data_IF_699962346875
#
_entry.id   IF_699962346875
#
_cell.length_a   1.000
_cell.length_b   1.000
_cell.length_c   1.000
_cell.angle_alpha   90.00
_cell.angle_beta   90.00
_cell.angle_gamma   90.00
#
_symmetry.space_group_name_H-M   'P 1'
#
loop_
_entity.id
_entity.type
_entity.pdbx_description
1 polymer ?
#
# COMPACT_ATOMS: atom_id res chain seq x y z
N UNK A 1 -18.84 -18.16 -0.84
CA UNK A 1 -19.12 -16.91 -1.76
C UNK A 1 -18.45 -16.58 -3.11
N UNK A 2 -17.83 -17.54 -4.15
CA UNK A 2 -17.41 -17.69 -5.11
C UNK A 2 -18.06 -17.43 -6.15
N UNK A 3 -18.00 -16.36 -7.28
CA UNK A 3 -19.70 -16.90 -8.58
C UNK A 3 -20.57 -16.75 -8.71
N UNK A 4 -21.07 -16.19 -7.16
CA UNK A 4 -22.08 -15.40 -7.60
C UNK A 4 -22.40 -13.77 -7.51
N UNK A 5 -23.17 -13.38 -8.59
CA UNK A 5 -23.12 -11.77 -8.23
C UNK A 5 -23.93 -11.37 -6.91
N UNK A 6 -23.66 -10.43 -6.36
CA UNK A 6 -23.52 -9.74 -4.98
C UNK A 6 -23.89 -8.25 -5.26
N UNK A 7 -25.16 -7.67 -4.77
CA UNK A 7 -25.27 -6.56 -4.35
C UNK A 7 -25.16 -5.94 -3.00
N UNK A 8 -24.12 -5.09 -3.25
CA UNK A 8 -23.99 -4.35 -2.01
C UNK A 8 -24.36 -2.85 -1.53
N UNK A 9 -25.10 -2.43 -0.50
CA UNK A 9 -25.80 -1.13 -0.05
C UNK A 9 -25.65 -0.36 0.80
N UNK A 10 -24.72 0.80 1.12
CA UNK A 10 -24.32 1.39 1.38
C UNK A 10 -24.76 2.60 2.40
N UNK A 11 -25.47 2.42 3.16
CA UNK A 11 -26.24 4.38 3.61
C UNK A 11 -25.76 5.36 4.36
N UNK A 12 -25.79 6.09 3.30
CA UNK A 12 -24.66 7.48 3.73
C UNK A 12 -25.30 8.50 3.94
N UNK A 13 -26.67 8.38 4.44
CA UNK A 13 -27.67 10.24 5.21
C UNK A 13 -26.85 10.79 5.82
N UNK A 14 -26.74 9.91 7.00
CA UNK A 14 -26.32 10.48 8.23
C UNK A 14 -24.58 11.04 8.43
N UNK A 15 -24.06 10.82 7.00
CA UNK A 15 -22.63 11.81 7.03
C UNK A 15 -22.74 12.73 6.17
N UNK A 16 -21.95 14.30 6.41
CA UNK A 16 -22.06 15.15 6.02
C UNK A 16 -20.26 15.45 5.16
N UNK A 17 -20.22 15.84 4.10
CA UNK A 17 -19.06 16.61 3.74
C UNK A 17 -18.04 15.41 3.19
N UNK A 18 -18.67 13.91 2.50
CA UNK A 18 -18.18 13.22 2.28
C UNK A 18 -17.32 13.72 0.48
N UNK A 19 -16.03 13.35 1.07
CA UNK A 19 -14.83 13.94 -0.10
C UNK A 19 -14.82 12.43 -1.04
N UNK A 20 -14.33 11.31 -0.57
CA UNK A 20 -14.35 10.03 -1.13
C UNK A 20 -14.93 8.97 0.10
N UNK A 21 -14.71 7.79 -0.35
CA UNK A 21 -15.23 6.62 0.32
C UNK A 21 -14.45 5.36 -0.29
N UNK A 22 -13.94 4.94 1.43
CA UNK A 22 -13.34 3.67 0.94
C UNK A 22 -14.08 2.36 0.80
N UNK A 23 -14.07 1.72 0.45
CA UNK A 23 -14.42 0.24 -0.16
C UNK A 23 -13.87 -0.82 0.50
N UNK A 24 -13.66 -1.75 1.29
CA UNK A 24 -12.87 -2.64 1.67
C UNK A 24 -13.42 -4.51 1.33
N UNK A 25 -13.68 -4.84 0.46
CA UNK A 25 -14.78 -5.58 0.04
C UNK A 25 -14.71 -7.38 1.10
N UNK A 26 -13.46 -7.12 1.39
CA UNK A 26 -13.10 -8.29 2.31
C UNK A 26 -11.84 -8.02 3.67
N UNK A 27 -11.88 -8.77 4.78
CA UNK A 27 -10.59 -8.60 5.39
C UNK A 27 -9.73 -9.48 5.07
N UNK A 28 -9.35 -9.92 3.76
CA UNK A 28 -8.68 -11.08 3.87
C UNK A 28 -8.03 -10.97 1.70
N UNK A 29 -7.46 -11.93 1.38
CA UNK A 29 -6.81 -11.73 0.21
C UNK A 29 -8.24 -12.02 -0.54
N UNK A 30 -8.33 -11.28 -1.58
CA UNK A 30 -9.86 -11.14 -2.06
C UNK A 30 -9.27 -11.20 -4.03
N UNK A 31 -10.25 -11.86 -4.84
CA UNK A 31 -10.37 -11.31 -6.28
C UNK A 31 -11.74 -10.73 -6.85
N UNK A 32 -12.47 -9.56 -6.92
CA UNK A 32 -13.83 -9.04 -7.14
C UNK A 32 -13.57 -8.40 -8.68
N UNK A 33 -14.93 -8.76 -9.48
CA UNK A 33 -15.10 -7.88 -10.68
C UNK A 33 -16.07 -7.38 -10.36
N UNK A 34 -16.05 -5.85 -10.36
CA UNK A 34 -17.23 -4.81 -10.43
C UNK A 34 -17.83 -4.73 -11.49
N UNK A 35 -18.94 -5.23 -11.41
CA UNK A 35 -20.21 -4.78 -12.65
C UNK A 35 -20.95 -3.09 -12.72
N UNK A 36 -20.72 -2.15 -11.77
CA UNK A 36 -21.30 -1.39 -11.12
C UNK A 36 -21.07 -0.97 -10.05
N UNK A 37 -20.53 0.37 -9.74
CA UNK A 37 -20.61 0.93 -8.59
C UNK A 37 -21.68 2.63 -9.12
N UNK A 38 -22.69 2.46 -8.37
CA UNK A 38 -23.54 3.59 -8.44
C UNK A 38 -23.90 4.63 -6.94
N UNK A 39 -23.03 5.76 -7.04
CA UNK A 39 -23.50 7.07 -5.86
C UNK A 39 -24.87 7.50 -6.33
N UNK A 40 -26.05 7.45 -5.41
CA UNK A 40 -26.92 8.04 -5.36
C UNK A 40 -27.10 9.26 -4.46
N UNK A 41 -27.33 10.49 -4.78
CA UNK A 41 -27.62 11.35 -4.40
C UNK A 41 -29.05 11.95 -3.69
N UNK A 42 -29.22 13.25 -2.66
CA UNK A 42 -30.36 13.10 -2.27
C UNK A 42 -31.85 13.76 -3.05
N UNK A 43 -31.66 13.81 -4.69
CA UNK A 43 -32.64 14.08 -5.35
C UNK A 43 -32.86 12.68 -5.88
N UNK A 44 -32.30 11.46 -5.48
CA UNK A 44 -32.57 10.18 -5.94
C UNK A 44 -31.81 10.10 -7.63
N UNK A 45 -31.37 10.98 -7.63
CA UNK A 45 -30.21 11.24 -9.57
C UNK A 45 -28.74 10.03 -8.75
N UNK A 46 -28.84 8.99 -9.81
CA UNK A 46 -27.73 8.06 -9.87
C UNK A 46 -26.45 8.28 -10.81
N UNK A 47 -25.42 8.39 -10.30
CA UNK A 47 -23.80 8.73 -10.56
C UNK A 47 -23.26 7.68 -10.75
N UNK A 48 -22.76 6.85 -11.68
CA UNK A 48 -21.95 5.69 -12.32
C UNK A 48 -20.70 6.35 -11.91
N UNK A 49 -19.96 5.18 -11.11
CA UNK A 49 -18.38 5.41 -11.23
C UNK A 49 -17.54 4.20 -11.39
N UNK A 50 -15.95 4.39 -12.34
CA UNK A 50 -16.06 3.65 -13.30
C UNK A 50 -14.07 4.03 -12.92
N UNK A 51 -13.97 4.42 -12.39
CA UNK A 51 -12.57 5.14 -12.21
C UNK A 51 -12.58 4.58 -9.88
N UNK A 52 -11.46 3.65 -10.13
CA UNK A 52 -11.05 3.27 -8.29
C UNK A 52 -9.89 3.98 -8.26
N UNK A 53 -9.02 4.13 -7.56
CA UNK A 53 -7.48 4.20 -6.37
C UNK A 53 -7.98 2.92 -5.64
N UNK A 54 -6.56 1.89 -6.05
CA UNK A 54 -6.88 0.94 -5.38
C UNK A 54 -5.37 0.32 -5.26
N UNK A 55 -5.43 -0.79 -3.85
CA UNK A 55 -3.80 -1.15 -3.64
C UNK A 55 -4.04 -2.97 -3.94
N UNK A 56 -4.98 -3.16 -5.04
CA UNK A 56 -5.04 -4.13 -5.84
C UNK A 56 -3.66 -4.64 -6.90
N UNK A 57 -2.97 -5.67 -6.29
CA UNK A 57 -1.94 -6.20 -7.07
C UNK A 57 -1.87 -6.25 -8.68
N UNK A 58 -2.74 -6.43 -8.99
CA UNK A 58 -3.66 -6.48 -10.36
C UNK A 58 -4.65 -6.04 -11.05
N UNK A 59 -4.58 -5.25 -11.90
CA UNK A 59 -6.26 -4.46 -12.19
C UNK A 59 -6.26 -5.22 -13.82
N UNK A 60 -7.39 -5.95 -14.11
CA UNK A 60 -7.96 -6.24 -15.50
C UNK A 60 -9.19 -5.71 -15.85
N UNK A 61 -9.14 -4.70 -16.45
CA UNK A 61 -10.57 -3.76 -16.72
C UNK A 61 -11.08 -3.61 -15.31
N UNK A 62 -12.47 -4.00 -15.27
CA UNK A 62 -13.20 -4.05 -13.48
C UNK A 62 -12.81 -5.56 -13.05
N UNK A 63 -11.72 -6.20 -12.99
CA UNK A 63 -11.23 -7.22 -12.21
C UNK A 63 -10.32 -6.75 -11.04
N UNK A 64 -10.09 -6.92 -10.35
CA UNK A 64 -9.47 -6.62 -9.17
C UNK A 64 -8.73 -7.72 -8.07
N UNK A 65 -7.57 -8.10 -8.05
CA UNK A 65 -6.73 -9.12 -7.35
C UNK A 65 -6.11 -8.23 -6.23
N UNK A 66 -6.14 -8.67 -5.27
CA UNK A 66 -5.93 -8.24 -3.82
C UNK A 66 -4.79 -9.15 -3.03
N UNK A 67 -3.77 -9.35 -3.32
CA UNK A 67 -3.01 -10.21 -2.53
C UNK A 67 -2.35 -9.38 -1.10
N UNK A 68 -3.25 -8.77 -0.24
CA UNK A 68 -3.37 -8.44 0.85
C UNK A 68 -4.33 -8.41 2.02
N UNK A 69 -4.70 -8.55 3.06
CA UNK A 69 -5.40 -8.94 3.97
C UNK A 69 -6.17 -7.50 4.15
N UNK A 70 -6.17 -6.40 3.06
CA UNK A 70 -6.88 -5.09 3.46
C UNK A 70 -6.65 -4.31 2.28
N UNK A 71 -7.82 -5.48 1.20
CA UNK A 71 -7.93 -4.45 0.16
C UNK A 71 -8.66 -3.17 -0.06
N UNK A 72 -8.81 -2.31 -0.34
CA UNK A 72 -8.91 -0.91 -0.48
C UNK A 72 -9.24 -0.65 -1.93
N UNK A 73 -10.55 -0.58 -2.14
CA UNK A 73 -11.20 1.02 -3.17
C UNK A 73 -11.73 1.94 -2.83
N UNK A 74 -10.67 2.81 -3.59
CA UNK A 74 -11.38 4.24 -3.41
C UNK A 74 -11.85 5.03 -4.49
N UNK A 75 -12.96 5.10 -4.24
CA UNK A 75 -14.25 6.12 -4.96
C UNK A 75 -13.81 7.44 -4.62
N UNK A 76 -13.55 8.24 -5.98
CA UNK A 76 -13.10 9.62 -6.07
C UNK A 76 -14.73 9.57 -6.60
N UNK A 77 -15.63 10.77 -6.71
CA UNK A 77 -16.53 11.04 -7.85
C UNK A 77 -17.10 12.64 -7.22
N UNK A 78 -16.66 13.51 -8.69
CA UNK A 78 -17.23 14.61 -8.35
C UNK A 78 -19.06 14.61 -8.91
N UNK A 79 -19.59 15.03 -7.33
CA UNK A 79 -20.83 15.56 -7.59
C UNK A 79 -21.18 16.57 -6.73
N UNK A 80 -22.24 17.02 -7.35
CA UNK A 80 -22.61 18.35 -6.98
C UNK A 80 -24.01 18.44 -6.20
N UNK A 81 -23.37 16.88 -5.49
CA UNK A 81 -25.34 17.14 -4.39
C UNK A 81 -24.54 16.02 -3.80
N UNK A 82 -25.34 16.27 -2.10
CA UNK A 82 -25.04 15.48 -0.96
C UNK A 82 -25.30 13.84 -1.44
N UNK A 83 -24.17 13.17 -1.08
CA UNK A 83 -24.58 11.10 -1.51
C UNK A 83 -25.41 10.56 -0.34
N UNK A 84 -26.42 9.92 -1.00
CA UNK A 84 -27.21 9.43 0.21
C UNK A 84 -26.61 7.89 0.23
N UNK A 85 -25.96 7.28 -0.50
CA UNK A 85 -25.96 5.68 -0.50
C UNK A 85 -25.07 5.49 -1.76
N UNK A 86 -24.35 4.50 -1.39
CA UNK A 86 -23.40 3.85 -2.35
C UNK A 86 -23.88 2.51 -2.29
N UNK A 87 -24.12 2.10 -3.76
CA UNK A 87 -24.21 0.74 -4.49
C UNK A 87 -23.32 -0.33 -4.89
N UNK A 88 -22.57 -1.51 -4.52
CA UNK A 88 -22.09 -2.05 -5.60
C UNK A 88 -22.31 -3.40 -6.04
N UNK A 89 -22.54 -3.84 -7.27
CA UNK A 89 -22.42 -4.85 -8.03
C UNK A 89 -20.98 -5.29 -8.31
N UNK A 90 -20.68 -6.67 -7.74
CA UNK A 90 -19.95 -7.51 -7.81
C UNK A 90 -20.01 -8.80 -7.96
N UNK A 91 -18.87 -9.49 -8.34
CA UNK A 91 -18.80 -10.50 -8.21
C UNK A 91 -17.40 -11.11 -7.69
N UNK A 92 -17.46 -12.35 -6.24
CA UNK A 92 -16.13 -12.50 -6.01
C UNK A 92 -15.80 -13.32 -6.86
N UNK A 93 -14.43 -13.76 -7.27
CA UNK A 93 -13.74 -14.63 -7.72
C UNK A 93 -12.89 -15.75 -7.36
N UNK A 94 -12.45 -15.31 -6.25
CA UNK A 94 -11.52 -16.07 -5.21
C UNK A 94 -11.92 -15.30 -3.99
N UNK A 95 -11.41 -16.08 -3.33
CA UNK A 95 -11.39 -15.51 -2.15
C UNK A 95 -10.03 -16.21 -1.06
N UNK A 96 -9.32 -15.88 -0.23
CA UNK A 96 -8.22 -16.49 -0.03
C UNK A 96 -6.92 -16.65 -0.62
N UNK A 97 -6.50 -18.26 -0.24
CA UNK A 97 -5.59 -18.59 -0.80
C UNK A 97 -5.66 -18.97 -2.21
N UNK A 98 -6.63 -19.03 -2.67
CA UNK A 98 -7.42 -19.31 -3.90
C UNK A 98 -6.84 -18.28 -4.89
N UNK A 99 -7.21 -16.94 -4.37
CA UNK A 99 -6.75 -15.15 -4.79
C UNK A 99 -5.52 -15.37 -5.18
N UNK A 100 -4.50 -15.66 -4.40
CA UNK A 100 -3.30 -16.01 -4.79
C UNK A 100 -2.83 -16.53 -5.93
N UNK A 101 -2.95 -17.69 -6.01
CA UNK A 101 -2.65 -18.91 -6.98
C UNK A 101 -3.34 -17.98 -8.14
N UNK A 102 -4.25 -17.77 -8.18
CA UNK A 102 -5.35 -17.09 -9.73
C UNK A 102 -4.61 -15.83 -9.75
N UNK A 103 -4.08 -15.13 -9.33
CA UNK A 103 -3.31 -13.70 -9.72
C UNK A 103 -1.63 -13.96 -9.93
N UNK A 104 -1.10 -15.14 -9.79
CA UNK A 104 0.04 -15.88 -9.77
C UNK A 104 -0.10 -16.12 -11.44
N UNK A 105 -1.02 -16.76 -11.59
CA UNK A 105 -1.32 -17.77 -12.87
C UNK A 105 -1.89 -16.32 -13.96
N UNK A 106 -2.36 -15.29 -13.79
CA UNK A 106 -2.42 -14.75 -14.50
C UNK A 106 -1.38 -13.79 -14.68
N UNK A 107 -0.81 -13.11 -14.21
CA UNK A 107 0.46 -12.77 -13.76
C UNK A 107 1.78 -13.55 -14.82
N UNK A 108 1.25 -15.23 -14.70
CA UNK A 108 3.09 -15.84 -15.66
C UNK A 108 2.33 -15.60 -17.12
N UNK A 109 0.25 -16.26 -16.92
CA UNK A 109 0.00 -15.74 -18.35
C UNK A 109 0.89 -14.24 -19.60
N UNK A 110 0.77 -13.53 -18.62
CA UNK A 110 1.07 -11.94 -19.18
C UNK A 110 2.62 -12.26 -19.21
N UNK A 111 3.52 -12.35 -18.56
CA UNK A 111 5.07 -12.51 -19.22
C UNK A 111 5.00 -13.35 -19.82
N UNK A 112 3.92 -14.44 -19.73
CA UNK A 112 4.68 -15.81 -21.19
C UNK A 112 4.32 -15.07 -22.77
N UNK A 113 3.38 -14.00 -22.76
CA UNK A 113 2.43 -13.22 -24.19
C UNK A 113 2.87 -12.03 -24.17
N UNK A 114 4.30 -11.08 -23.29
CA UNK A 114 5.18 -10.89 -23.59
C UNK A 114 6.42 -10.69 -23.88
N UNK A 115 6.73 -11.91 -23.48
CA UNK A 115 8.17 -13.13 -24.15
C UNK A 115 7.78 -13.00 -25.84
N UNK A 116 6.62 -13.25 -26.35
CA UNK A 116 6.70 -13.64 -27.21
C UNK A 116 7.17 -12.53 -28.26
N UNK A 117 8.15 -12.46 -29.61
CA UNK A 117 9.14 -11.95 -30.42
C UNK A 117 8.48 -10.83 -30.73
N UNK A 118 8.29 -9.63 -30.68
CA UNK A 118 7.87 -8.55 -30.85
C UNK A 118 8.29 -8.48 -32.60
N UNK A 119 7.62 -8.67 -33.55
CA UNK A 119 8.26 -7.87 -34.91
C UNK A 119 8.12 -6.55 -34.84
N UNK A 120 9.31 -6.08 -35.28
CA UNK A 120 9.47 -4.66 -35.25
C UNK A 120 8.57 -3.74 -35.63
N UNK A 121 7.76 -2.80 -34.96
CA UNK A 121 7.10 -1.75 -36.07
C UNK A 121 7.37 -0.63 -36.40
N UNK A 122 7.38 -0.25 -38.01
CA UNK A 122 7.80 0.99 -38.57
C UNK A 122 7.93 1.68 -37.90
N UNK A 123 9.12 2.43 -38.09
CA UNK A 123 9.32 3.87 -37.82
C UNK A 123 8.32 4.78 -37.81
N UNK A 124 7.93 5.43 -36.52
CA UNK A 124 7.32 6.49 -36.49
C UNK A 124 7.65 7.53 -35.71
N UNK A 125 7.72 8.84 -36.30
CA UNK A 125 8.04 9.74 -36.13
C UNK A 125 7.88 10.62 -34.49
N UNK A 126 9.38 11.13 -33.99
CA UNK A 126 8.69 11.00 -31.92
C UNK A 126 8.09 12.48 -31.74
N UNK A 127 7.06 12.61 -31.71
CA UNK A 127 6.72 13.98 -30.80
C UNK A 127 7.50 14.23 -29.01
N UNK A 128 7.85 15.04 -29.22
CA UNK A 128 8.44 14.89 -27.99
C UNK A 128 7.67 14.89 -26.82
N UNK A 129 8.41 13.69 -25.82
CA UNK A 129 7.65 12.72 -24.63
C UNK A 129 7.37 13.63 -23.17
N UNK A 130 6.70 13.80 -22.92
CA UNK A 130 6.66 14.14 -21.61
C UNK A 130 7.53 13.68 -20.76
N UNK A 131 8.54 14.26 -19.54
CA UNK A 131 9.49 13.89 -18.72
C UNK A 131 8.97 12.35 -18.39
N UNK A 132 9.87 11.47 -18.10
CA UNK A 132 10.29 10.26 -17.92
C UNK A 132 10.19 10.42 -16.43
N UNK A 133 8.73 9.22 -15.85
CA UNK A 133 8.60 9.36 -14.59
C UNK A 133 9.75 8.80 -14.37
N UNK A 134 10.48 8.80 -13.13
CA UNK A 134 11.58 8.19 -12.29
C UNK A 134 11.18 6.51 -12.33
N UNK A 135 12.29 5.82 -12.67
CA UNK A 135 11.96 4.57 -12.27
C UNK A 135 11.41 4.30 -10.65
N UNK A 136 12.07 4.83 -9.52
CA UNK A 136 11.78 4.75 -8.12
C UNK A 136 11.85 5.82 -7.99
N UNK A 137 10.35 6.25 -6.64
CA UNK A 137 10.35 7.54 -6.15
C UNK A 137 9.64 6.84 -4.74
N UNK A 138 10.10 8.01 -3.33
CA UNK A 138 9.28 8.25 -2.92
C UNK A 138 8.53 9.19 -2.80
N UNK A 139 7.34 9.11 -1.82
CA UNK A 139 6.35 10.29 -1.88
C UNK A 139 5.80 10.34 -0.60
N UNK A 140 5.50 11.69 -0.56
CA UNK A 140 4.91 11.99 1.19
C UNK A 140 3.63 12.98 0.86
N UNK A 141 2.35 11.97 1.41
CA UNK A 141 0.77 12.81 1.53
C UNK A 141 1.24 13.49 2.59
N UNK A 142 -0.03 14.14 2.52
CA UNK A 142 0.04 15.31 3.77
C UNK A 142 -1.55 15.52 3.94
N UNK A 143 -2.13 14.98 5.10
CA UNK A 143 -3.36 15.41 5.35
C UNK A 143 -3.84 16.69 6.49
N UNK A 144 -4.51 17.36 5.75
CA UNK A 144 -4.77 18.72 6.71
C UNK A 144 -6.27 18.28 7.07
N UNK A 145 -6.99 17.31 7.47
CA UNK A 145 -8.15 16.79 8.05
C UNK A 145 -9.27 16.32 7.50
N UNK A 146 -8.47 15.94 5.93
CA UNK A 146 -9.41 15.71 4.95
C UNK A 146 -8.94 14.05 4.42
N UNK A 147 -7.90 13.51 4.80
CA UNK A 147 -7.33 12.18 4.25
C UNK A 147 -6.03 12.51 3.31
N UNK A 148 -5.83 12.15 2.60
CA UNK A 148 -4.54 11.79 1.91
C UNK A 148 -5.42 12.09 0.38
N UNK A 149 -4.46 12.73 -0.57
CA UNK A 149 -4.91 12.80 -1.34
C UNK A 149 -3.22 13.07 -3.01
N UNK A 150 -3.70 12.76 -4.11
CA UNK A 150 -2.30 12.90 -4.98
C UNK A 150 -1.98 14.12 -5.48
N UNK A 151 -3.25 15.42 -4.85
CA UNK A 151 -3.21 16.91 -5.06
C UNK A 151 -2.28 17.12 -3.77
N UNK A 152 -2.15 16.40 -3.05
CA UNK A 152 -1.34 16.79 -1.77
C UNK A 152 -0.45 15.99 -1.31
N UNK A 153 0.79 15.67 -2.02
CA UNK A 153 1.59 15.04 -2.47
C UNK A 153 3.20 15.65 -2.62
N UNK A 154 4.19 15.12 -2.42
CA UNK A 154 5.71 15.65 -2.78
C UNK A 154 6.23 14.39 -3.13
N UNK A 155 6.49 14.32 -4.27
CA UNK A 155 7.51 13.05 -5.25
C UNK A 155 8.91 13.46 -4.86
N UNK A 156 9.86 12.69 -4.66
CA UNK A 156 10.85 12.39 -4.89
C UNK A 156 11.86 11.26 -5.59
N UNK A 157 12.04 11.10 -6.41
CA UNK A 157 12.90 10.43 -7.29
C UNK A 157 14.10 10.15 -6.54
N UNK A 158 14.25 8.62 -6.01
CA UNK A 158 15.19 8.17 -5.74
C UNK A 158 15.67 6.91 -6.54
N UNK A 159 16.84 6.25 -6.03
CA UNK A 159 17.82 5.10 -6.52
C UNK A 159 17.43 4.07 -5.87
N UNK A 160 17.13 4.02 -4.24
CA UNK A 160 17.13 3.12 -3.44
C UNK A 160 18.13 3.32 -2.51
N UNK A 161 19.65 4.08 -2.99
CA UNK A 161 20.51 4.39 -1.94
C UNK A 161 21.10 5.50 -1.28
N UNK A 162 19.61 6.00 -1.03
CA UNK A 162 19.53 7.10 0.01
C UNK A 162 19.64 6.82 1.66
N UNK A 163 20.69 7.74 2.08
CA UNK A 163 20.08 7.67 3.90
C UNK A 163 19.61 8.29 4.49
N UNK A 164 18.90 9.52 3.42
CA UNK A 164 18.35 10.30 3.78
C UNK A 164 17.22 10.88 2.66
N UNK A 165 15.81 11.35 2.93
CA UNK A 165 15.00 12.17 2.22
C UNK A 165 14.50 12.98 3.44
N UNK A 166 14.09 14.00 2.88
CA UNK A 166 13.55 15.15 2.89
C UNK A 166 12.48 16.35 2.20
N UNK A 167 11.47 16.22 2.78
CA UNK A 167 10.48 17.16 2.03
C UNK A 167 9.65 18.12 2.59
N UNK A 168 9.94 19.07 2.10
CA UNK A 168 9.77 20.46 2.51
C UNK A 168 7.87 20.52 2.18
N UNK A 169 7.69 21.05 3.40
CA UNK A 169 5.85 21.00 4.32
C UNK A 169 5.39 22.10 4.26
N UNK A 170 6.32 23.14 3.93
CA UNK A 170 5.84 24.65 4.65
C UNK A 170 4.85 25.28 4.07
N UNK A 171 4.22 24.98 2.73
CA UNK A 171 3.68 24.92 1.97
C UNK A 171 1.87 24.69 2.30
N UNK A 172 1.79 24.00 3.18
CA UNK A 172 1.00 23.12 3.74
C UNK A 172 0.52 24.05 5.13
N UNK A 173 -0.76 24.19 5.28
CA UNK A 173 -1.26 24.31 6.90
C UNK A 173 -2.11 23.40 7.67
N UNK A 174 -1.88 23.12 9.19
CA UNK A 174 -2.86 22.38 9.82
C UNK A 174 -2.77 20.78 9.80
N UNK A 175 -1.49 20.76 9.24
CA UNK A 175 -1.37 19.05 8.95
C UNK A 175 -1.46 18.38 10.52
N UNK A 176 -2.16 17.62 10.15
CA UNK A 176 -2.49 16.19 10.77
C UNK A 176 -1.59 15.23 11.04
N UNK A 177 -1.16 14.87 9.49
CA UNK A 177 -0.89 13.50 9.78
C UNK A 177 -0.34 13.41 8.18
N UNK A 178 0.73 12.99 8.05
CA UNK A 178 1.98 12.63 6.65
C UNK A 178 1.49 10.75 6.79
N UNK A 179 1.77 10.87 5.52
CA UNK A 179 1.70 9.49 4.60
C UNK A 179 2.91 9.79 4.02
N UNK A 180 3.96 8.39 4.52
CA UNK A 180 5.10 7.97 4.00
C UNK A 180 5.57 6.75 2.95
N UNK A 181 5.46 6.87 2.14
CA UNK A 181 5.49 5.87 0.94
C UNK A 181 6.99 6.02 0.66
N UNK A 182 7.69 5.26 1.09
CA UNK A 182 8.83 5.10 0.95
C UNK A 182 9.76 4.61 -0.78
N UNK A 183 8.77 3.87 -1.34
CA UNK A 183 8.96 3.26 -2.70
C UNK A 183 7.95 3.26 -3.62
N UNK A 184 7.59 3.07 -4.65
CA UNK A 184 6.68 2.65 -5.56
C UNK A 184 6.81 1.12 -6.40
N UNK A 185 7.83 0.61 -5.30
CA UNK A 185 8.05 -0.67 -5.23
C UNK A 185 8.16 -2.09 -4.01
N UNK A 186 7.97 -3.39 -4.41
CA UNK A 186 8.40 -4.21 -2.77
C UNK A 186 9.77 -3.51 -2.30
N UNK A 187 9.58 -3.30 -0.59
CA UNK A 187 10.95 -3.15 -0.57
C UNK A 187 11.33 -3.68 1.22
N UNK A 188 12.23 -3.83 2.21
CA UNK A 188 12.59 -3.64 3.11
C UNK A 188 13.76 -2.48 2.89
N UNK A 189 13.13 -2.05 4.29
CA UNK A 189 13.89 -0.38 4.55
C UNK A 189 14.15 -0.79 6.22
N UNK A 190 15.44 -0.20 6.66
CA UNK A 190 15.55 0.24 7.75
C UNK A 190 15.17 1.88 8.22
N UNK A 191 14.03 2.14 8.95
CA UNK A 191 13.78 3.36 9.46
C UNK A 191 14.52 3.94 10.49
N UNK A 192 15.54 4.63 10.38
CA UNK A 192 17.04 4.90 11.76
C UNK A 192 16.24 5.93 12.86
N UNK A 193 15.38 7.23 11.46
CA UNK A 193 14.70 8.06 12.92
C UNK A 193 13.69 8.63 11.51
N UNK A 194 12.75 9.42 12.10
CA UNK A 194 11.60 10.20 12.16
C UNK A 194 11.79 11.23 12.17
N UNK A 195 12.07 12.72 11.45
CA UNK A 195 12.35 13.97 11.96
C UNK A 195 11.19 14.97 11.68
N UNK A 196 10.89 15.65 12.51
CA UNK A 196 10.11 16.93 11.92
C UNK A 196 10.33 17.90 12.27
N UNK A 197 10.85 19.44 11.61
CA UNK A 197 11.32 20.56 11.98
C UNK A 197 9.87 21.51 11.65
N UNK A 198 10.02 22.37 12.84
CA UNK A 198 8.91 23.78 13.03
C UNK A 198 9.13 24.53 12.57
N UNK A 199 8.49 25.54 12.22
CA UNK A 199 8.61 26.97 12.14
C UNK A 199 9.30 27.93 13.18
N UNK A 200 9.78 27.54 14.57
CA UNK A 200 10.50 27.75 15.67
C UNK A 200 11.54 27.19 15.48
N UNK A 201 12.41 26.06 14.56
CA UNK A 201 13.42 25.86 14.19
C UNK A 201 13.17 24.63 15.22
N UNK A 202 12.43 23.85 15.88
CA UNK A 202 12.94 22.69 16.97
C UNK A 202 12.75 21.87 16.36
N UNK A 203 13.52 20.51 16.50
CA UNK A 203 13.51 19.49 15.91
C UNK A 203 13.22 18.34 16.43
N UNK A 204 11.75 17.79 16.15
CA UNK A 204 10.88 16.89 17.05
C UNK A 204 11.09 15.31 16.23
N UNK A 205 11.19 14.67 17.18
CA UNK A 205 11.44 13.17 16.74
C UNK A 205 10.53 12.08 17.44
N UNK A 206 9.98 11.67 15.74
CA UNK A 206 8.75 10.99 16.06
C UNK A 206 9.32 8.94 16.46
N UNK A 207 8.64 8.42 17.55
CA UNK A 207 9.03 7.39 17.73
C UNK A 207 8.01 6.71 17.15
N UNK A 208 9.01 5.00 17.31
CA UNK A 208 8.80 4.09 16.50
C UNK A 208 7.23 3.28 16.59
N UNK A 209 6.58 3.95 18.18
CA UNK A 209 5.36 3.37 18.05
C UNK A 209 4.17 4.49 17.72
N UNK A 210 4.68 5.59 17.25
CA UNK A 210 3.57 6.48 17.03
C UNK A 210 3.57 6.42 15.46
N UNK A 211 3.63 5.58 15.19
CA UNK A 211 3.14 5.14 13.52
C UNK A 211 2.61 4.01 13.21
N UNK A 212 1.87 3.94 11.92
CA UNK A 212 0.73 2.96 11.26
C UNK A 212 1.56 2.54 9.91
N UNK A 213 2.09 1.53 9.53
CA UNK A 213 2.22 0.83 8.27
C UNK A 213 1.61 -0.61 7.89
N UNK A 214 1.02 -0.42 6.45
CA UNK A 214 1.12 -1.83 5.69
C UNK A 214 2.23 -2.65 5.69
N UNK A 215 3.28 -2.57 6.54
CA UNK A 215 4.41 -3.85 5.89
C UNK A 215 3.64 -4.88 6.32
N UNK A 216 4.05 -6.06 6.05
CA UNK A 216 3.39 -7.50 6.04
C UNK A 216 4.56 -8.07 7.70
N UNK A 217 6.00 -7.59 7.84
CA UNK A 217 6.82 -7.48 8.47
C UNK A 217 7.19 -6.36 9.30
N UNK A 218 6.96 -6.27 10.79
CA UNK A 218 8.06 -4.80 11.22
C UNK A 218 8.50 -6.38 12.53
N UNK A 219 9.87 -5.91 12.67
CA UNK A 219 11.04 -6.00 13.75
C UNK A 219 12.07 -4.58 14.11
N UNK A 220 11.71 -4.21 15.12
CA UNK A 220 12.58 -3.26 15.68
C UNK A 220 12.40 -1.95 14.90
N UNK A 221 13.44 -1.60 14.06
CA UNK A 221 13.41 -0.47 12.93
C UNK A 221 13.41 -0.98 11.53
N UNK A 222 13.29 -2.72 11.55
CA UNK A 222 13.08 -3.00 9.89
C UNK A 222 11.59 -2.79 9.69
N UNK A 223 11.42 -2.79 8.39
CA UNK A 223 9.91 -2.99 7.53
C UNK A 223 10.16 -3.75 6.47
N UNK A 224 9.41 -4.51 6.11
CA UNK A 224 9.05 -5.82 4.96
C UNK A 224 7.70 -4.76 4.61
N UNK A 225 7.62 -4.74 2.79
CA UNK A 225 6.54 -4.55 2.10
C UNK A 225 6.51 -5.76 1.09
N UNK A 226 6.19 -6.26 1.17
CA UNK A 226 5.64 -7.35 0.55
C UNK A 226 4.46 -6.90 -1.10
N UNK A 227 4.27 -5.33 -0.88
CA UNK A 227 3.77 -4.94 -1.39
C UNK A 227 4.21 -3.56 -2.67
N UNK A 228 3.76 -3.45 -3.70
CA UNK A 228 3.94 -1.97 -4.68
C UNK A 228 3.76 -0.96 -3.87
N UNK A 229 2.79 -0.73 -2.85
CA UNK A 229 2.55 0.52 -2.27
C UNK A 229 3.10 0.43 -1.25
N UNK A 230 4.03 0.75 -0.73
CA UNK A 230 4.43 0.56 0.77
C UNK A 230 4.16 1.85 1.40
N UNK A 231 3.19 1.77 2.79
CA UNK A 231 3.03 3.03 3.33
C UNK A 231 3.01 3.11 4.69
N UNK A 232 3.71 4.34 5.37
CA UNK A 232 3.78 4.60 6.89
C UNK A 232 2.89 6.14 7.29
N UNK A 233 1.80 5.80 7.78
CA UNK A 233 1.18 7.02 8.40
C UNK A 233 1.82 7.48 9.85
N UNK A 234 1.70 9.11 9.48
CA UNK A 234 2.90 9.29 10.86
C UNK A 234 1.98 10.24 11.60
N UNK A 235 1.41 10.43 12.78
CA UNK A 235 1.01 11.15 13.42
C UNK A 235 1.80 12.35 14.00
N UNK A 236 1.92 13.66 12.85
CA UNK A 236 2.40 14.48 13.16
C UNK A 236 1.93 16.67 14.38
N UNK A 237 0.48 15.46 15.08
CA UNK A 237 0.71 16.63 15.84
C UNK A 237 0.88 15.95 16.99
N UNK A 238 1.22 16.50 18.70
CA UNK A 238 1.07 18.12 18.73
C UNK A 238 1.85 18.96 18.21
N UNK A 239 3.15 18.81 16.83
CA UNK A 239 3.66 19.43 16.36
C UNK A 239 3.55 20.95 15.83
N UNK A 240 3.22 22.22 16.16
CA UNK A 240 3.23 23.34 15.65
C UNK A 240 4.06 23.36 14.14
N UNK A 241 2.73 23.78 13.22
CA UNK A 241 3.39 24.24 12.30
C UNK A 241 4.88 23.63 12.04
N UNK A 242 4.70 22.16 11.06
CA UNK A 242 5.53 21.64 10.58
C UNK A 242 6.01 22.15 9.54
N UNK A 243 7.57 22.64 8.88
CA UNK A 243 7.86 23.06 7.88
C UNK A 243 8.87 22.09 7.10
N UNK A 244 9.80 20.82 7.49
CA UNK A 244 10.03 19.99 7.03
C UNK A 244 9.61 18.53 7.50
N UNK A 245 9.80 17.60 6.86
CA UNK A 245 9.53 16.54 7.15
C UNK A 245 10.89 15.62 7.21
N UNK A 246 11.82 14.34 7.54
CA UNK A 246 13.02 14.07 7.18
C UNK A 246 12.81 12.63 7.43
N UNK A 247 13.18 11.56 6.62
CA UNK A 247 13.61 10.27 6.99
C UNK A 247 14.96 10.00 6.94
N UNK A 248 15.46 9.29 7.96
CA UNK A 248 16.27 8.36 7.77
C UNK A 248 16.16 7.04 7.35
N UNK A 249 16.57 6.86 6.61
CA UNK A 249 16.37 5.35 5.81
C UNK A 249 17.59 4.38 5.54
N UNK A 250 17.46 3.42 5.36
CA UNK A 250 18.47 3.02 4.64
C UNK A 250 17.78 1.22 4.03
N UNK A 251 17.50 1.56 2.34
CA UNK A 251 17.03 0.51 1.65
C UNK A 251 17.88 -0.80 2.38
N UNK A 252 17.23 -1.83 2.53
CA UNK A 252 18.05 -3.65 2.70
C UNK A 252 17.73 -4.05 1.46
N UNK A 253 16.93 -3.84 0.45
CA UNK A 253 16.49 -4.26 -0.67
C UNK A 253 15.08 -4.18 -1.28
N UNK A 254 15.16 -3.77 -2.36
CA UNK A 254 14.20 -3.56 -3.42
C UNK A 254 13.73 -4.42 -4.33
N UNK A 255 12.35 -4.56 -5.30
CA UNK A 255 11.99 -5.11 -5.82
C UNK A 255 11.80 -6.87 -5.49
N UNK A 256 11.93 -7.56 -6.85
CA UNK A 256 11.59 -9.15 -6.71
C UNK A 256 12.88 -9.60 -5.64
N UNK A 257 14.02 -9.08 -5.69
CA UNK A 257 15.34 -9.71 -4.69
C UNK A 257 14.81 -9.82 -3.41
N UNK A 258 13.36 -9.15 -2.64
CA UNK A 258 13.03 -9.10 -1.50
C UNK A 258 12.64 -10.94 -1.06
N UNK A 259 11.97 -11.32 -2.18
CA UNK A 259 11.98 -13.00 -1.71
C UNK A 259 12.91 -13.61 -2.00
N UNK A 260 13.96 -13.55 -2.71
CA UNK A 260 15.16 -14.31 -2.32
C UNK A 260 15.91 -14.00 -0.58
N UNK A 261 15.48 -12.55 -0.45
CA UNK A 261 15.85 -12.22 0.82
C UNK A 261 14.91 -12.90 1.67
N UNK A 262 13.58 -12.71 1.87
CA UNK A 262 12.86 -12.95 2.94
C UNK A 262 12.90 -14.98 3.13
N UNK A 263 13.08 -15.63 1.57
CA UNK A 263 13.60 -17.16 1.73
C UNK A 263 14.45 -17.62 2.70
N UNK A 264 15.91 -16.85 2.67
CA UNK A 264 17.21 -16.90 2.82
C UNK A 264 16.62 -16.37 4.48
N UNK A 265 16.08 -15.74 5.05
CA UNK A 265 15.64 -15.57 6.89
C UNK A 265 14.95 -16.64 7.49
N UNK A 266 13.91 -16.90 6.51
CA UNK A 266 13.05 -18.17 7.02
C UNK A 266 13.63 -19.15 6.82
N UNK A 267 14.76 -19.55 5.79
CA UNK A 267 15.64 -21.12 5.55
C UNK A 267 16.54 -20.70 7.25
N UNK A 268 16.99 -19.73 7.91
CA UNK A 268 18.03 -19.12 8.83
C UNK A 268 16.97 -19.76 10.29
N UNK A 269 15.62 -18.99 9.84
CA UNK A 269 15.24 -19.51 11.60
C UNK A 269 14.57 -20.66 11.68
N UNK A 270 14.10 -21.42 10.84
CA UNK A 270 13.91 -22.76 11.10
C UNK A 270 15.55 -23.70 11.57
N UNK A 271 16.71 -23.29 10.95
CA UNK A 271 17.65 -24.15 11.07
C UNK A 271 18.02 -23.73 12.66
N UNK A 272 17.61 -22.54 13.03
CA UNK A 272 17.76 -21.88 14.52
C UNK A 272 16.99 -23.16 15.29
N UNK A 273 15.40 -22.84 14.82
CA UNK A 273 14.34 -23.41 15.86
C UNK A 273 14.93 -25.06 15.85
N UNK A 274 14.95 -25.45 14.53
CA UNK A 274 15.51 -27.14 15.21
C UNK A 274 16.91 -27.36 15.84
N UNK A 275 17.69 -26.12 15.93
CA UNK A 275 19.14 -26.40 16.31
C UNK A 275 18.65 -25.82 17.91
N UNK A 276 17.20 -25.47 18.70
CA UNK A 276 16.95 -25.10 19.50
C UNK A 276 15.97 -26.07 20.27
N UNK A 277 15.37 -27.17 19.09
CA UNK A 277 14.43 -28.43 19.40
C UNK A 277 15.33 -29.36 19.64
N UNK A 278 16.68 -29.53 19.09
CA UNK A 278 17.84 -30.64 18.86
C UNK A 278 18.04 -30.54 20.81
N UNK A 279 18.50 -29.04 21.08
CA UNK A 279 19.19 -28.76 22.74
C UNK A 279 18.08 -29.07 23.51
N UNK A 280 17.21 -29.37 22.93
CA UNK A 280 15.97 -29.06 24.74
C UNK A 280 15.91 -30.63 24.61
N UNK A 281 15.75 -31.54 23.77
CA UNK A 281 15.68 -32.74 24.04
C UNK A 281 16.56 -33.64 24.76
N UNK A 282 17.55 -33.22 24.33
CA UNK A 282 19.15 -33.03 24.86
C UNK A 282 19.13 -32.88 26.33
N UNK A 283 18.73 -31.66 26.60
CA UNK A 283 18.21 -31.84 28.16
C UNK A 283 16.91 -32.39 28.69
N UNK A 284 16.22 -32.56 28.05
CA UNK A 284 15.02 -33.53 28.97
C UNK A 284 15.49 -34.99 28.83
N UNK A 285 16.19 -35.51 27.84
CA UNK A 285 17.27 -36.85 27.93
C UNK A 285 17.54 -36.91 29.37
N UNK A 286 18.52 -35.98 29.32
CA UNK A 286 19.80 -35.63 30.44
C UNK A 286 18.53 -35.93 31.86
N UNK A 287 17.60 -34.87 32.04
CA UNK A 287 16.99 -34.39 33.82
C UNK A 287 16.04 -36.37 33.84
N UNK A 288 15.67 -37.29 32.49
CA UNK A 288 15.19 -38.17 32.70
C UNK A 288 15.68 -39.60 33.29
N UNK A 289 17.13 -39.67 32.97
CA UNK A 289 17.78 -40.33 33.11
C UNK A 289 18.64 -40.55 34.86
N UNK A 290 17.90 -39.01 35.56
CA UNK A 290 18.56 -38.79 36.99
C UNK A 290 17.33 -39.27 38.11
N UNK A 291 16.38 -40.04 37.39
CA UNK A 291 15.36 -40.40 38.29
C UNK A 291 15.42 -41.91 38.54
#
# INVERSE_FOLDING_TARGET
MTGEESQLEFDLSKYQGIQCLRFDPLNDLTAIEIHQTLVVDENGTSQQVANYQTNSRLQRGNQFWFDHRDPQLILDWQASSKPQRVIFQLTYLAIGNDTYRRALSEMQNLIFLAEAPTIAPPETQIQPSEPAVPRYFAQLFIDMGLGFSEKQSILQPITGEESQLEFDVSGYQEIQRVRFDPLNDLTMLEIEQMLVLDDQGTVHQVQVVDYQTNATYTEQVCLVFETIDPQIVINVQPIPRPLKVIFRVKYLTIGKELYCLLWEMERKKSRQLEEKIWQLEQVIQQQTQVV
#
